data_IF_085974562569
#
_entry.id   IF_085974562569
#
_cell.length_a   1.000
_cell.length_b   1.000
_cell.length_c   1.000
_cell.angle_alpha   90.00
_cell.angle_beta   90.00
_cell.angle_gamma   90.00
#
_symmetry.space_group_name_H-M   'P 1'
#
loop_
_entity.id
_entity.type
_entity.pdbx_description
1 polymer ?
#
# COMPACT_ATOMS: atom_id res chain seq x y z
N UNK A 1 9.72 12.71 0.21
CA UNK A 1 9.59 12.01 -0.65
C UNK A 1 10.40 12.19 -1.81
N UNK A 2 10.89 13.24 -2.23
CA UNK A 2 11.19 14.03 -3.50
C UNK A 2 13.07 13.68 -2.76
N UNK A 3 13.42 13.62 -1.76
CA UNK A 3 14.84 13.05 -1.53
C UNK A 3 15.49 11.59 -1.69
N UNK A 4 13.81 10.83 -1.51
CA UNK A 4 13.92 9.43 -1.96
C UNK A 4 14.56 9.19 -3.83
N UNK A 5 13.18 10.35 -4.12
CA UNK A 5 13.58 9.74 -5.62
C UNK A 5 14.69 10.55 -5.76
N UNK A 6 15.43 11.44 -5.19
CA UNK A 6 16.76 11.78 -5.62
C UNK A 6 17.77 11.17 -6.24
N UNK A 7 17.88 9.98 -4.81
CA UNK A 7 18.29 8.48 -4.45
C UNK A 7 18.48 7.49 -5.22
N UNK A 8 17.29 6.86 -5.57
CA UNK A 8 16.23 5.90 -6.04
C UNK A 8 16.04 6.08 -7.59
N UNK A 9 16.34 7.19 -8.40
CA UNK A 9 15.39 7.72 -9.70
C UNK A 9 14.09 7.92 -9.67
N UNK A 10 13.28 7.41 -10.53
CA UNK A 10 11.89 7.82 -10.76
C UNK A 10 11.51 6.59 -10.91
N UNK A 11 12.13 5.04 -10.54
CA UNK A 11 11.44 4.45 -11.20
C UNK A 11 10.93 3.23 -9.23
N UNK A 12 10.31 2.80 -8.92
CA UNK A 12 10.02 2.28 -7.92
C UNK A 12 9.53 3.17 -6.80
N UNK A 13 9.58 4.62 -6.74
CA UNK A 13 8.96 5.50 -5.88
C UNK A 13 7.93 5.29 -4.89
N UNK A 14 6.58 5.02 -5.71
CA UNK A 14 5.25 4.60 -5.24
C UNK A 14 5.20 3.11 -4.56
N UNK A 15 6.72 2.27 -4.22
CA UNK A 15 6.58 1.22 -3.46
C UNK A 15 7.49 1.63 -2.12
N UNK A 16 8.01 2.80 -2.17
CA UNK A 16 8.33 3.70 -1.05
C UNK A 16 7.19 4.02 -0.44
N UNK A 17 6.66 5.17 -0.94
CA UNK A 17 5.84 6.16 -0.58
C UNK A 17 4.77 5.20 0.15
N UNK A 18 4.01 3.94 -0.96
CA UNK A 18 3.08 3.07 -0.33
C UNK A 18 3.42 2.48 1.08
N UNK A 19 4.33 1.99 1.00
CA UNK A 19 5.20 1.78 2.30
C UNK A 19 5.25 2.04 3.10
N UNK A 20 5.75 3.38 3.82
CA UNK A 20 5.73 4.64 4.60
C UNK A 20 4.44 5.11 4.95
N UNK A 21 3.66 5.34 3.80
CA UNK A 21 2.31 6.19 4.03
C UNK A 21 1.33 4.74 5.05
N UNK A 22 1.61 3.43 4.70
CA UNK A 22 0.92 2.69 5.73
C UNK A 22 1.47 2.25 6.71
N UNK A 23 2.92 2.46 7.12
CA UNK A 23 3.37 2.43 8.38
C UNK A 23 2.80 3.94 9.18
N UNK A 24 3.07 4.75 8.25
CA UNK A 24 2.95 6.00 9.33
C UNK A 24 1.21 6.48 9.77
N UNK A 25 0.43 5.89 8.69
CA UNK A 25 -0.98 5.20 9.01
C UNK A 25 -1.03 4.70 10.62
N UNK A 26 -0.78 3.18 10.47
CA UNK A 26 -0.59 2.46 11.82
C UNK A 26 -0.15 2.96 12.98
N UNK A 27 1.14 3.18 13.09
CA UNK A 27 1.31 4.52 13.86
C UNK A 27 0.81 5.27 14.51
N UNK A 28 0.09 6.37 13.77
CA UNK A 28 -0.77 7.13 13.87
C UNK A 28 -1.68 6.76 14.56
N UNK A 29 -2.58 5.96 14.08
CA UNK A 29 -3.67 4.92 14.94
C UNK A 29 -3.44 4.94 16.17
N UNK A 30 -2.20 4.17 16.21
CA UNK A 30 -1.94 3.32 17.61
C UNK A 30 -2.10 4.30 18.63
N UNK A 31 -0.91 5.59 18.47
CA UNK A 31 -0.51 6.36 18.93
C UNK A 31 -1.84 7.35 19.66
N UNK A 32 -2.60 7.43 18.57
CA UNK A 32 -3.87 8.04 19.18
C UNK A 32 -5.13 7.26 19.93
N UNK A 33 -4.42 5.81 19.65
CA UNK A 33 -5.71 4.41 20.27
C UNK A 33 -7.20 4.59 19.73
N UNK A 34 -7.24 4.35 18.65
CA UNK A 34 -8.76 4.54 17.26
C UNK A 34 -9.25 3.34 17.68
N UNK A 35 -9.97 2.91 17.49
CA UNK A 35 -10.58 1.60 17.13
C UNK A 35 -10.26 1.15 15.76
N UNK A 36 -10.35 2.10 14.75
CA UNK A 36 -10.62 1.59 13.42
C UNK A 36 -9.96 2.81 12.12
N UNK A 37 -9.24 2.63 11.35
CA UNK A 37 -9.06 3.46 10.39
C UNK A 37 -9.61 3.21 9.02
N UNK A 38 -10.07 4.63 8.65
CA UNK A 38 -10.66 4.46 7.54
C UNK A 38 -10.29 5.07 6.35
N UNK A 39 -9.95 4.11 5.41
CA UNK A 39 -9.92 5.22 4.06
C UNK A 39 -10.30 5.60 3.02
N UNK A 40 -10.26 6.65 1.98
CA UNK A 40 -10.83 6.74 0.88
C UNK A 40 -11.45 5.77 -0.53
N UNK A 41 -10.53 4.86 -0.32
CA UNK A 41 -10.42 4.12 -1.30
C UNK A 41 -11.93 3.91 -1.70
N UNK A 42 -12.33 3.59 -3.14
CA UNK A 42 -13.43 4.38 -3.97
C UNK A 42 -13.78 2.81 -4.39
N UNK A 43 -15.00 2.75 -5.78
CA UNK A 43 -15.51 1.35 -6.39
C UNK A 43 -13.96 1.42 -7.36
N UNK A 44 -14.21 1.66 -8.37
CA UNK A 44 -12.95 2.11 -9.12
C UNK A 44 -11.53 1.65 -8.33
N UNK A 45 -11.10 2.16 -7.12
CA UNK A 45 -9.66 1.62 -6.43
C UNK A 45 -10.17 0.07 -6.31
N UNK A 46 -11.12 0.02 -6.05
CA UNK A 46 -11.16 -1.67 -5.39
C UNK A 46 -11.18 -2.76 -6.95
N UNK A 47 -11.71 -2.53 -7.87
CA UNK A 47 -12.07 -2.96 -9.44
C UNK A 47 -10.55 -2.84 -9.57
N UNK A 48 -9.77 -1.77 -10.23
CA UNK A 48 -8.75 -2.44 -10.39
C UNK A 48 -7.96 -2.76 -9.50
N UNK A 49 -8.24 -3.28 -8.38
CA UNK A 49 -7.31 -3.94 -7.20
C UNK A 49 -7.32 -5.38 -7.58
N UNK A 50 -8.93 -5.78 -7.96
CA UNK A 50 -9.58 -7.01 -8.72
C UNK A 50 -8.66 -7.18 -9.69
N UNK A 51 -8.21 -6.25 -10.58
CA UNK A 51 -7.71 -6.59 -11.81
C UNK A 51 -6.38 -7.21 -11.94
N UNK A 52 -6.03 -6.44 -10.91
CA UNK A 52 -4.17 -6.32 -10.57
C UNK A 52 -3.82 -7.48 -9.99
N UNK A 53 -4.92 -8.40 -8.88
CA UNK A 53 -4.73 -9.38 -8.29
C UNK A 53 -4.93 -10.44 -9.40
N UNK A 54 -5.81 -10.62 -10.14
CA UNK A 54 -5.72 -11.58 -11.61
C UNK A 54 -4.54 -11.30 -12.36
N UNK A 55 -3.80 -10.71 -13.00
CA UNK A 55 -2.73 -10.33 -13.55
C UNK A 55 -1.69 -10.45 -12.97
N UNK A 56 -1.96 -10.63 -11.99
CA UNK A 56 -0.25 -10.93 -11.49
C UNK A 56 -0.53 -12.59 -10.42
N UNK A 57 -1.56 -13.11 -10.85
CA UNK A 57 -2.07 -14.30 -10.24
C UNK A 57 -1.88 -14.62 -8.70
N UNK A 58 -1.99 -13.13 -7.81
CA UNK A 58 -2.03 -12.81 -6.23
C UNK A 58 -3.30 -13.63 -6.05
N UNK A 59 -3.43 -14.71 -6.12
CA UNK A 59 -4.83 -15.40 -5.41
C UNK A 59 -5.06 -15.35 -3.88
N UNK A 60 -3.87 -15.29 -3.20
CA UNK A 60 -4.29 -14.73 -1.70
C UNK A 60 -4.47 -13.35 -0.99
N UNK A 61 -4.22 -12.89 -2.23
CA UNK A 61 -4.63 -11.10 -2.10
C UNK A 61 -6.12 -10.97 -2.65
N UNK A 62 -6.21 -11.69 -3.79
CA UNK A 62 -7.59 -11.63 -4.68
C UNK A 62 -8.85 -11.79 -3.24
N UNK A 63 -8.60 -13.11 -2.84
CA UNK A 63 -9.57 -13.29 -1.70
C UNK A 63 -10.15 -12.52 -0.94
N UNK A 64 -9.31 -11.79 -0.42
CA UNK A 64 -9.77 -10.55 0.38
C UNK A 64 -9.70 -8.80 0.04
N UNK A 65 -9.33 -8.96 -1.78
CA UNK A 65 -9.18 -7.72 -1.75
C UNK A 65 -10.33 -6.69 -1.99
N UNK A 66 -12.00 -7.58 -1.70
CA UNK A 66 -12.93 -7.04 -1.96
C UNK A 66 -13.63 -6.87 -0.53
N UNK A 67 -13.00 -7.54 0.39
CA UNK A 67 -13.75 -7.35 2.00
C UNK A 67 -13.93 -5.70 2.49
N UNK A 68 -14.52 -5.28 2.40
CA UNK A 68 -14.67 -4.01 3.26
C UNK A 68 -13.86 -3.51 4.48
N UNK A 69 -14.22 -4.65 5.54
CA UNK A 69 -12.98 -4.29 6.46
C UNK A 69 -12.04 -5.61 6.06
N UNK A 70 -10.60 -5.35 6.21
CA UNK A 70 -9.55 -6.05 6.70
C UNK A 70 -8.77 -5.80 7.97
N UNK A 71 -8.08 -7.27 8.49
CA UNK A 71 -7.83 -7.46 9.49
C UNK A 71 -7.98 -7.05 10.93
N UNK A 72 -9.38 -7.62 11.08
CA UNK A 72 -10.50 -7.48 12.00
C UNK A 72 -9.78 -8.37 12.99
N UNK A 73 -8.63 -9.54 13.14
CA UNK A 73 -7.57 -9.93 13.65
C UNK A 73 -6.49 -9.14 14.49
N UNK A 74 -6.41 -7.81 13.33
CA UNK A 74 -5.13 -7.26 13.60
C UNK A 74 -5.63 -6.30 14.73
N UNK A 75 -4.51 -5.23 15.33
CA UNK A 75 -5.16 -4.14 16.31
C UNK A 75 -5.93 -3.39 15.85
N UNK A 76 -5.53 -3.23 14.67
CA UNK A 76 -6.18 -1.73 14.38
C UNK A 76 -6.68 -2.57 12.44
N UNK A 77 -8.28 -2.30 12.77
CA UNK A 77 -9.33 -3.18 11.79
C UNK A 77 -8.86 -1.52 10.94
N UNK A 78 -9.12 -2.23 9.40
CA UNK A 78 -9.36 -0.95 8.22
C UNK A 78 -10.42 -1.03 7.14
N UNK A 79 -11.12 -0.06 7.45
CA UNK A 79 -12.29 0.11 6.42
C UNK A 79 -12.70 0.56 5.44
N UNK A 80 -13.33 0.49 4.24
CA UNK A 80 -13.57 1.29 3.42
C UNK A 80 -14.94 1.60 2.69
N UNK A 81 -15.18 2.55 3.18
CA UNK A 81 -16.77 2.82 3.20
C UNK A 81 -17.29 3.22 1.72
N UNK A 82 -16.47 3.75 0.87
CA UNK A 82 -16.70 3.82 -0.87
C UNK A 82 -16.83 2.77 -1.54
N UNK A 83 -16.52 1.53 -0.95
CA UNK A 83 -16.42 0.42 -1.85
C UNK A 83 -17.25 0.41 -2.91
N UNK A 84 -18.49 0.82 -2.92
CA UNK A 84 -19.81 0.75 -3.84
C UNK A 84 -20.07 2.05 -4.14
N UNK A 85 -19.05 3.22 -4.16
CA UNK A 85 -19.38 4.55 -4.59
C UNK A 85 -18.29 4.91 -5.63
N UNK A 86 -18.79 5.38 -6.63
CA UNK A 86 -17.93 5.86 -7.96
C UNK A 86 -17.08 6.53 -7.41
N UNK A 87 -15.83 7.22 -7.79
CA UNK A 87 -15.07 8.25 -7.69
C UNK A 87 -15.58 9.45 -8.38
N UNK A 88 -16.25 9.17 -9.42
CA UNK A 88 -17.13 10.71 -9.92
C UNK A 88 -18.21 10.90 -9.02
N UNK A 89 -19.01 10.26 -8.42
CA UNK A 89 -20.26 10.31 -7.89
C UNK A 89 -19.62 11.08 -6.43
N UNK A 90 -18.26 10.78 -5.92
CA UNK A 90 -17.11 11.16 -4.22
C UNK A 90 -17.11 12.65 -4.76
N UNK A 91 -16.47 13.16 -6.36
CA UNK A 91 -16.25 14.24 -6.54
C UNK A 91 -16.79 15.45 -6.88
N UNK A 92 -18.19 14.52 -7.78
CA UNK A 92 -19.68 15.64 -7.24
C UNK A 92 -20.03 15.87 -6.43
N UNK A 93 -20.11 14.92 -5.43
CA UNK A 93 -20.90 15.06 -4.00
C UNK A 93 -19.60 16.62 -3.14
N UNK A 94 -18.19 15.92 -2.99
CA UNK A 94 -16.96 17.21 -2.56
C UNK A 94 -17.09 18.42 -3.58
N UNK A 95 -17.31 18.15 -4.86
CA UNK A 95 -17.82 19.72 -5.06
C UNK A 95 -19.06 20.33 -4.86
N UNK A 96 -20.51 19.53 -4.67
CA UNK A 96 -21.10 20.23 -4.66
C UNK A 96 -21.81 20.50 -3.46
N UNK A 97 -20.63 19.90 -2.67
CA UNK A 97 -21.09 20.77 -0.79
C UNK A 97 -19.69 21.46 -0.51
N UNK A 98 -18.91 21.97 -1.40
CA UNK A 98 -17.66 22.56 -1.53
C UNK A 98 -16.70 22.71 -0.86
N UNK A 99 -16.23 21.25 -0.44
CA UNK A 99 -15.44 20.69 0.21
C UNK A 99 -13.51 20.84 -0.25
N UNK A 100 -12.91 21.15 0.29
CA UNK A 100 -11.53 21.45 -0.35
C UNK A 100 -11.10 20.18 -0.06
N UNK A 101 -10.75 19.78 -1.65
CA UNK A 101 -9.95 18.54 -1.90
C UNK A 101 -8.77 18.94 -2.68
N UNK A 102 -7.82 18.44 -2.91
CA UNK A 102 -6.94 18.51 -4.21
C UNK A 102 -7.37 17.51 -5.10
N UNK A 103 -7.13 18.18 -6.48
CA UNK A 103 -7.27 17.10 -7.57
C UNK A 103 -5.92 17.32 -7.97
N UNK A 104 -4.78 17.67 -7.82
CA UNK A 104 -3.20 17.57 -8.85
C UNK A 104 -3.22 15.66 -8.06
N UNK A 105 -2.76 15.66 -9.54
CA UNK A 105 -2.35 13.94 -9.04
C UNK A 105 -0.38 14.03 -8.64
N UNK A 106 0.42 12.84 -8.24
CA UNK A 106 0.96 12.84 -7.83
C UNK A 106 2.38 12.80 -8.89
N UNK A 107 3.23 13.64 -9.39
CA UNK A 107 3.91 13.65 -10.47
C UNK A 107 4.74 12.25 -10.86
N UNK A 108 4.34 11.26 -9.93
CA UNK A 108 5.53 9.94 -10.12
C UNK A 108 4.26 9.10 -10.16
N UNK A 109 3.34 9.07 -10.07
CA UNK A 109 1.99 8.26 -10.21
C UNK A 109 2.33 7.44 -11.61
N UNK A 110 2.75 8.53 -12.97
CA UNK A 110 2.67 7.67 -14.12
C UNK A 110 3.47 6.36 -14.16
N UNK A 111 4.41 6.88 -13.58
CA UNK A 111 5.76 5.67 -13.59
C UNK A 111 5.16 4.01 -12.85
N UNK A 112 3.69 4.42 -12.33
CA UNK A 112 3.35 3.27 -11.16
C UNK A 112 2.98 2.33 -12.11
N UNK A 113 3.31 0.61 -12.20
CA UNK A 113 2.25 -0.14 -13.06
C UNK A 113 0.77 -0.19 -12.67
N UNK A 114 0.16 0.71 -11.80
CA UNK A 114 -0.91 0.50 -11.60
C UNK A 114 -1.77 1.51 -12.23
N UNK A 115 -0.65 2.21 -13.64
CA UNK A 115 -1.39 3.41 -14.34
C UNK A 115 -2.32 2.83 -15.49
N UNK A 116 -1.70 1.06 -15.85
CA UNK A 116 -2.28 0.58 -17.19
C UNK A 116 -3.57 0.27 -16.64
N UNK A 117 -3.22 -0.33 -15.68
CA UNK A 117 -4.65 -0.97 -15.05
C UNK A 117 -6.19 0.35 -14.68
N UNK A 118 -5.44 1.31 -14.14
CA UNK A 118 -6.35 2.58 -14.09
C UNK A 118 -6.89 2.69 -15.79
N UNK A 119 -6.06 2.73 -16.86
CA UNK A 119 -6.28 3.06 -17.60
C UNK A 119 -7.63 2.51 -18.69
N UNK A 120 -7.28 0.77 -18.46
CA UNK A 120 -8.25 0.08 -19.02
C UNK A 120 -9.79 0.00 -18.04
N UNK A 121 -9.50 -0.07 -17.01
CA UNK A 121 -10.86 0.48 -16.15
C UNK A 121 -11.82 1.56 -16.59
N UNK A 122 -10.68 3.03 -16.74
CA UNK A 122 -11.56 4.09 -16.91
C UNK A 122 -12.24 3.55 -18.13
N UNK A 123 -11.36 3.14 -19.49
CA UNK A 123 -12.29 2.64 -20.90
C UNK A 123 -13.22 2.07 -20.13
N UNK A 124 -13.12 0.64 -20.15
CA UNK A 124 -14.08 -0.31 -19.48
C UNK A 124 -15.36 0.45 -19.24
N UNK A 125 -15.30 1.39 -18.06
CA UNK A 125 -16.16 2.50 -17.58
C UNK A 125 -17.04 3.27 -18.38
N UNK A 126 -16.29 4.22 -19.32
CA UNK A 126 -16.65 4.32 -20.29
C UNK A 126 -17.85 3.66 -21.07
N UNK A 127 -17.43 2.57 -21.84
CA UNK A 127 -18.21 1.90 -22.49
C UNK A 127 -19.63 1.24 -21.66
N UNK A 128 -18.67 0.74 -20.50
CA UNK A 128 -20.41 0.30 -19.73
C UNK A 128 -20.24 0.71 -18.24
N UNK A 129 -20.50 2.10 -17.65
CA UNK A 129 -20.59 2.29 -16.58
C UNK A 129 -20.06 0.72 -14.81
N UNK A 130 -21.71 0.05 -15.39
CA UNK A 130 -22.21 -1.14 -14.69
C UNK A 130 -20.75 -1.88 -14.04
N UNK A 131 -19.72 -1.87 -15.28
CA UNK A 131 -18.55 -2.84 -15.65
C UNK A 131 -17.58 -2.84 -13.95
N UNK A 132 -17.61 -1.18 -13.42
CA UNK A 132 -17.00 -1.65 -11.95
C UNK A 132 -17.36 -2.36 -11.09
N UNK A 133 -18.49 -2.32 -11.05
CA UNK A 133 -19.26 -2.67 -10.00
C UNK A 133 -19.39 -4.32 -10.33
N UNK A 134 -19.82 -4.30 -11.63
CA UNK A 134 -19.28 -6.66 -12.13
C UNK A 134 -17.98 -6.77 -11.54
N UNK A 135 -17.33 -5.98 -12.12
CA UNK A 135 -15.61 -6.56 -11.37
C UNK A 135 -15.60 -6.39 -9.75
N UNK A 136 -16.38 -5.75 -9.16
CA UNK A 136 -16.19 -6.20 -8.18
C UNK A 136 -16.95 -6.94 -7.17
N UNK A 137 -18.35 -7.62 -8.07
CA UNK A 137 -19.01 -8.62 -7.59
C UNK A 137 -18.63 -9.96 -8.27
N UNK A 138 -17.81 -9.87 -8.96
CA UNK A 138 -16.83 -11.04 -9.49
C UNK A 138 -15.97 -11.18 -8.70
N UNK A 139 -15.30 -10.62 -7.84
CA UNK A 139 -13.82 -10.41 -7.30
C UNK A 139 -14.72 -10.61 -5.47
N UNK A 140 -16.36 -10.71 -5.51
CA UNK A 140 -16.60 -11.51 -4.09
C UNK A 140 -17.43 -12.45 -4.63
N UNK A 141 -17.67 -13.12 -5.47
CA UNK A 141 -18.27 -14.12 -5.86
C UNK A 141 -16.67 -15.09 -5.89
N UNK A 142 -15.75 -14.89 -6.72
CA UNK A 142 -14.66 -15.68 -6.75
C UNK A 142 -14.31 -17.18 -5.43
N UNK A 143 -14.50 -18.05 -5.78
CA UNK A 143 -14.23 -18.75 -5.24
C UNK A 143 -12.95 -19.51 -5.30
N UNK A 144 -11.75 -19.66 -3.85
CA UNK A 144 -10.64 -19.87 -4.25
C UNK A 144 -10.11 -20.82 -3.25
N UNK A 145 -9.26 -21.81 -4.44
CA UNK A 145 -9.01 -23.04 -3.17
C UNK A 145 -8.10 -22.72 -2.13
N UNK A 146 -8.47 -23.22 -0.76
CA UNK A 146 -8.28 -22.96 0.14
C UNK A 146 -6.73 -23.67 0.62
N UNK A 147 -6.18 -24.23 -0.61
CA UNK A 147 -4.45 -24.61 -0.29
C UNK A 147 -3.46 -23.60 -0.62
N UNK A 148 -3.99 -22.15 -0.77
CA UNK A 148 -3.30 -21.26 -0.70
C UNK A 148 -2.77 -20.81 0.96
N UNK A 149 -1.42 -21.13 1.01
CA UNK A 149 -1.05 -20.81 2.34
C UNK A 149 -0.61 -19.16 2.44
N UNK A 150 -1.53 -18.66 3.44
CA UNK A 150 -0.94 -17.30 3.75
C UNK A 150 0.08 -17.37 4.49
N UNK A 151 0.96 -15.82 4.67
CA UNK A 151 1.94 -15.86 5.55
C UNK A 151 1.55 -15.54 6.92
N UNK A 152 1.93 -15.91 7.94
CA UNK A 152 1.23 -16.21 9.18
C UNK A 152 2.08 -14.92 9.51
N UNK A 153 1.20 -14.10 10.54
CA UNK A 153 1.33 -12.59 10.97
C UNK A 153 2.29 -12.48 12.11
N UNK A 154 3.53 -11.98 12.51
CA UNK A 154 4.29 -11.62 13.62
C UNK A 154 4.65 -10.31 13.40
N UNK A 155 5.38 -10.30 14.61
CA UNK A 155 5.86 -8.60 14.80
C UNK A 155 7.68 -8.29 14.24
N UNK A 156 7.44 -7.13 13.73
CA UNK A 156 8.98 -6.57 13.49
C UNK A 156 10.31 -6.68 14.55
N UNK A 157 10.42 -7.41 14.81
CA UNK A 157 12.02 -7.08 15.77
C UNK A 157 12.34 -5.58 16.23
N UNK A 158 12.51 -4.76 14.87
CA UNK A 158 13.23 -3.99 14.76
C UNK A 158 12.23 -2.68 15.29
N UNK A 159 10.93 -2.88 14.94
CA UNK A 159 9.52 -1.57 15.67
C UNK A 159 9.15 -2.08 15.66
N UNK A 160 8.73 -3.20 16.43
CA UNK A 160 7.39 -4.09 17.03
C UNK A 160 6.01 -4.26 16.08
N UNK A 161 5.80 -3.39 15.18
CA UNK A 161 4.88 -3.03 14.24
C UNK A 161 4.83 -4.58 13.45
N UNK A 162 3.28 -4.87 13.01
CA UNK A 162 3.03 -6.11 12.02
C UNK A 162 4.06 -6.74 11.30
N UNK A 163 4.34 -7.56 11.24
CA UNK A 163 4.87 -8.36 10.11
C UNK A 163 5.05 -9.65 9.59
N UNK A 164 4.89 -10.05 8.15
CA UNK A 164 5.46 -11.91 8.16
C UNK A 164 6.88 -11.51 7.77
N UNK A 165 7.33 -11.35 8.26
CA UNK A 165 9.37 -11.44 8.18
C UNK A 165 9.35 -10.55 9.44
N UNK A 166 10.28 -11.22 9.53
CA UNK A 166 11.60 -10.50 10.96
C UNK A 166 11.71 -9.30 11.00
N UNK A 167 12.05 -8.43 9.87
CA UNK A 167 11.96 -6.77 9.20
C UNK A 167 10.97 -6.73 8.50
N UNK A 168 10.37 -5.95 9.38
CA UNK A 168 9.04 -5.34 8.42
C UNK A 168 9.50 -4.70 6.97
N UNK A 169 8.36 -4.38 5.86
CA UNK A 169 8.90 -3.73 4.83
C UNK A 169 9.38 -2.43 4.84
N UNK A 170 8.94 -1.58 5.50
CA UNK A 170 9.63 -0.66 6.03
C UNK A 170 10.96 -0.41 6.80
N UNK A 171 10.95 -1.10 7.30
CA UNK A 171 12.84 -1.39 8.43
C UNK A 171 13.59 -1.39 7.42
N UNK A 172 13.17 -2.59 6.77
CA UNK A 172 14.23 -3.16 4.95
C UNK A 172 14.31 -1.79 4.39
N UNK A 173 13.52 -1.57 3.63
CA UNK A 173 13.63 -0.14 2.91
C UNK A 173 14.17 1.89 3.58
N UNK A 174 14.31 1.34 4.53
CA UNK A 174 15.16 2.59 5.29
C UNK A 174 16.13 2.04 5.78
N UNK A 175 16.53 0.79 6.02
CA UNK A 175 18.00 0.67 5.97
C UNK A 175 18.56 0.33 4.56
N UNK A 176 17.86 0.03 3.52
CA UNK A 176 18.64 -0.05 2.53
C UNK A 176 19.06 1.82 2.22
N UNK A 177 18.14 2.48 1.97
CA UNK A 177 18.08 3.97 2.11
C UNK A 177 19.34 4.50 2.99
N UNK A 178 19.00 4.20 4.28
CA UNK A 178 20.85 4.42 5.43
C UNK A 178 22.32 4.05 4.62
N UNK A 179 22.17 2.68 3.88
CA UNK A 179 23.02 2.52 3.68
C UNK A 179 23.74 2.23 2.03
N UNK A 180 22.95 3.74 1.70
CA UNK A 180 23.05 3.75 0.11
C UNK A 180 22.49 2.76 -0.52
N UNK A 181 21.59 1.47 -0.67
CA UNK A 181 21.77 0.51 -0.89
C UNK A 181 19.83 0.76 -1.58
N UNK A 182 19.64 1.63 -2.23
CA UNK A 182 18.14 1.39 -2.44
C UNK A 182 17.32 0.24 -3.33
N UNK A 183 17.83 -0.34 -3.58
CA UNK A 183 17.21 -1.64 -4.35
C UNK A 183 17.01 -2.97 -3.32
N UNK A 184 17.44 -2.88 -1.79
CA UNK A 184 17.48 -3.43 -0.86
C UNK A 184 15.63 -3.51 -0.69
N UNK A 185 15.03 -4.62 -0.60
CA UNK A 185 14.01 -5.06 -0.39
C UNK A 185 13.22 -4.94 -1.65
N UNK A 186 13.09 -4.30 -3.18
CA UNK A 186 12.72 -3.83 -4.21
C UNK A 186 12.67 -5.28 -5.12
N UNK A 187 11.63 -5.64 -5.01
CA UNK A 187 11.38 -7.05 -5.87
C UNK A 187 11.05 -8.55 -4.82
N UNK A 188 10.62 -9.79 -5.73
CA UNK A 188 10.45 -10.66 -5.00
C UNK A 188 12.25 -11.40 -5.05
N UNK A 189 12.76 -12.24 -4.17
CA UNK A 189 13.99 -12.99 -4.23
C UNK A 189 13.92 -13.66 -5.19
N UNK A 190 14.40 -14.43 -5.96
CA UNK A 190 14.34 -15.43 -6.78
C UNK A 190 15.84 -16.08 -5.87
N UNK A 191 14.85 -17.24 -4.90
CA UNK A 191 15.11 -17.82 -3.66
C UNK A 191 14.72 -17.65 -2.80
N UNK A 192 15.16 -18.74 -1.95
CA UNK A 192 14.84 -18.58 -0.18
C UNK A 192 16.21 -17.22 0.28
N UNK A 193 15.98 -16.27 0.85
CA UNK A 193 16.93 -15.12 1.62
C UNK A 193 16.39 -15.31 2.36
N UNK A 194 15.89 -15.96 3.58
CA UNK A 194 16.19 -16.24 5.04
C UNK A 194 17.46 -17.03 5.07
N UNK A 195 18.24 -15.86 5.96
CA UNK A 195 19.86 -15.85 6.45
C UNK A 195 20.81 -14.87 5.62
N UNK A 196 21.71 -14.43 5.87
CA UNK A 196 22.01 -13.73 7.39
C UNK A 196 22.07 -11.64 7.12
N UNK A 197 21.33 -10.90 8.13
CA UNK A 197 21.06 -10.26 8.00
C UNK A 197 22.53 -9.51 9.26
N UNK A 198 23.38 -10.17 9.64
CA UNK A 198 24.33 -10.52 10.86
C UNK A 198 25.85 -9.94 10.23
N UNK A 199 26.00 -9.98 9.01
CA UNK A 199 27.38 -9.75 8.29
C UNK A 199 27.66 -8.69 7.34
N UNK A 200 27.48 -7.85 7.04
CA UNK A 200 28.68 -6.61 6.38
C UNK A 200 28.71 -5.58 6.55
N UNK A 201 29.75 -5.53 7.26
CA UNK A 201 30.61 -4.16 7.93
C UNK A 201 31.03 -3.02 6.73
N UNK A 202 30.45 -2.38 7.43
CA UNK A 202 31.49 -1.17 6.79
C UNK A 202 31.84 -0.32 5.57
N UNK A 203 30.62 0.46 4.94
CA UNK A 203 31.58 2.00 4.81
C UNK A 203 30.18 2.79 4.43
N UNK A 204 29.74 3.72 5.25
CA UNK A 204 29.10 4.72 5.79
C UNK A 204 29.53 6.08 5.20
N UNK A 205 29.74 6.33 4.08
CA UNK A 205 29.64 7.57 3.35
C UNK A 205 28.70 8.76 2.76
N UNK A 206 26.99 7.52 3.27
CA UNK A 206 25.87 8.27 2.84
C UNK A 206 25.64 9.43 4.30
N UNK A 207 25.03 10.88 3.93
CA UNK A 207 24.02 10.85 4.97
C UNK A 207 23.34 10.25 5.47
N UNK A 208 23.01 9.94 6.68
CA UNK A 208 21.96 9.38 7.19
C UNK A 208 20.44 9.77 6.98
N UNK A 209 19.49 9.42 6.27
CA UNK A 209 18.30 10.24 6.38
C UNK A 209 17.90 9.86 7.86
N UNK A 210 17.95 10.40 8.95
CA UNK A 210 17.56 10.16 10.41
C UNK A 210 15.52 10.50 10.48
N UNK A 211 15.18 9.35 10.42
CA UNK A 211 13.90 9.49 11.21
C UNK A 211 13.84 9.94 12.34
N UNK A 212 13.15 11.71 12.13
CA UNK A 212 13.04 12.23 13.21
C UNK A 212 12.05 11.07 14.45
N UNK A 213 12.80 11.07 15.34
CA UNK A 213 11.62 10.70 16.48
C UNK A 213 10.45 11.64 16.70
N UNK A 214 9.64 11.01 16.72
CA UNK A 214 7.89 11.39 16.81
C UNK A 214 7.94 11.62 17.93
N UNK A 215 7.90 12.60 18.13
CA UNK A 215 8.02 13.23 19.73
C UNK A 215 8.24 14.60 20.45
N UNK A 216 7.40 15.81 19.74
CA UNK A 216 7.10 16.93 20.62
C UNK A 216 6.23 17.69 19.50
N UNK A 217 4.92 17.55 19.12
CA UNK A 217 3.96 18.36 18.95
C UNK A 217 3.91 19.34 20.01
N UNK A 218 4.70 20.95 19.66
CA UNK A 218 5.07 21.73 20.03
C UNK A 218 3.91 22.66 18.78
N UNK A 219 2.68 22.82 19.06
CA UNK A 219 1.77 23.73 18.21
C UNK A 219 2.76 25.45 18.14
#
# INVERSE_FOLDING_TARGET
MDEIVKMIGLKNNCTFCGVFRRQALDRGAALLKVDKLVTGHNADDIAETVLLNILRGDIARLSRCTSITTGEDGPIPRCKPFKYTYEKEIVMYAYFKKLDYFSTECIYSPNAYRGFACEFINDLERLRPRAILDIIKSGEDFRIATTTKMPEQGTCERCGYISSQKWCKACVLLEGLNRGLPKMGIGRPRGNVNGDYKDIKARSTAKTIESKQCGSLDF
#
